data_IF_608101059710
#
_entry.id   IF_608101059710
#
_cell.length_a   1.000
_cell.length_b   1.000
_cell.length_c   1.000
_cell.angle_alpha   90.00
_cell.angle_beta   90.00
_cell.angle_gamma   90.00
#
_symmetry.space_group_name_H-M   'P 1'
#
loop_
_entity.id
_entity.type
_entity.pdbx_description
1 polymer ?
#
# COMPACT_ATOMS: atom_id res chain seq x y z
N UNK A 1 44.90 18.14 46.98
CA UNK A 1 45.64 16.92 46.19
C UNK A 1 45.15 17.49 45.20
N UNK A 2 45.71 17.70 44.50
CA UNK A 2 45.11 18.41 42.87
C UNK A 2 44.58 17.73 41.88
N UNK A 3 43.66 18.36 41.50
CA UNK A 3 42.23 17.72 40.41
C UNK A 3 43.01 17.13 39.71
N UNK A 4 44.38 17.35 38.59
CA UNK A 4 45.46 17.23 38.06
C UNK A 4 45.63 15.33 37.99
N UNK A 5 45.69 14.92 39.30
CA UNK A 5 46.35 13.99 39.27
C UNK A 5 45.05 12.63 39.27
N UNK A 6 43.52 12.84 39.86
CA UNK A 6 42.40 12.07 39.15
C UNK A 6 42.66 11.95 37.49
N UNK A 7 43.00 13.14 36.49
CA UNK A 7 42.64 12.90 35.18
C UNK A 7 43.46 12.40 34.55
N UNK A 8 44.94 12.79 35.22
CA UNK A 8 46.11 11.36 34.32
C UNK A 8 45.27 9.99 34.86
N UNK A 9 45.19 9.44 36.15
CA UNK A 9 44.58 8.32 36.36
C UNK A 9 43.31 7.80 35.19
N UNK A 10 42.30 8.64 34.92
CA UNK A 10 41.49 8.47 34.14
C UNK A 10 41.74 8.15 32.80
N UNK A 11 42.91 9.21 32.11
CA UNK A 11 43.28 8.83 31.02
C UNK A 11 44.13 7.73 30.81
N UNK A 12 45.45 7.50 31.77
CA UNK A 12 45.94 6.10 31.50
C UNK A 12 44.91 4.85 31.81
N UNK A 13 43.80 4.82 32.48
CA UNK A 13 42.78 3.92 32.08
C UNK A 13 42.11 3.70 31.05
N UNK A 14 41.92 4.70 30.15
CA UNK A 14 41.39 4.81 29.14
C UNK A 14 42.34 4.69 27.57
N UNK A 15 43.62 4.86 28.26
CA UNK A 15 44.88 4.28 27.23
C UNK A 15 44.93 2.89 27.18
N UNK A 16 44.79 2.32 28.52
CA UNK A 16 44.73 0.76 28.90
C UNK A 16 43.67 -0.36 27.71
N UNK A 17 42.95 0.67 28.07
CA UNK A 17 41.68 0.44 27.67
C UNK A 17 41.59 -0.23 25.79
N UNK A 18 42.48 1.14 25.25
CA UNK A 18 42.50 1.71 23.64
C UNK A 18 43.92 0.54 23.28
N UNK A 19 44.59 -0.17 24.23
CA UNK A 19 45.71 -0.13 23.87
C UNK A 19 44.86 -2.32 23.46
N UNK A 20 44.35 -2.35 24.71
CA UNK A 20 43.27 -3.79 24.40
C UNK A 20 43.04 -3.76 23.06
N UNK A 21 42.05 -2.90 22.33
CA UNK A 21 41.37 -2.56 21.57
C UNK A 21 42.54 -2.88 20.07
N UNK A 22 43.74 -2.57 20.48
CA UNK A 22 44.56 -2.49 19.18
C UNK A 22 44.89 -4.07 18.75
N UNK A 23 44.05 -5.57 19.65
CA UNK A 23 44.58 -6.37 19.88
C UNK A 23 42.64 -7.01 18.64
N UNK A 24 42.34 -6.34 18.52
CA UNK A 24 40.93 -6.57 17.49
C UNK A 24 41.33 -7.92 16.47
N UNK A 25 41.27 -8.78 16.23
CA UNK A 25 41.14 -9.80 15.89
C UNK A 25 40.62 -9.67 14.69
N UNK A 26 41.97 -9.42 13.71
CA UNK A 26 41.81 -9.26 12.27
C UNK A 26 40.07 -10.17 11.43
N UNK A 27 39.68 -10.85 11.76
CA UNK A 27 37.97 -11.17 11.32
C UNK A 27 37.48 -10.26 12.12
N UNK A 28 37.51 -9.53 13.22
CA UNK A 28 36.14 -8.97 14.11
C UNK A 28 36.49 -7.36 13.51
N UNK A 29 37.75 -7.17 12.78
CA UNK A 29 38.27 -5.81 11.68
C UNK A 29 37.09 -5.87 11.05
N UNK A 30 37.20 -7.17 9.75
CA UNK A 30 36.77 -7.48 8.80
C UNK A 30 35.14 -7.56 8.64
N UNK A 31 34.34 -8.23 9.72
CA UNK A 31 33.12 -7.95 10.01
C UNK A 31 32.68 -6.39 10.45
N UNK A 32 33.14 -5.75 11.36
CA UNK A 32 32.99 -4.32 11.35
C UNK A 32 33.20 -3.50 9.67
N UNK A 33 34.38 -3.45 9.38
CA UNK A 33 34.25 -3.48 8.19
C UNK A 33 33.01 -3.18 7.21
N UNK A 34 33.06 -4.94 6.80
CA UNK A 34 31.85 -5.13 5.74
C UNK A 34 30.18 -4.56 6.24
N UNK A 35 30.39 -4.73 7.63
CA UNK A 35 29.26 -3.67 8.29
C UNK A 35 28.86 -2.33 8.14
N UNK A 36 29.91 -1.36 8.10
CA UNK A 36 30.37 -0.06 7.73
C UNK A 36 30.01 0.17 6.15
N UNK A 37 30.37 -0.93 5.38
CA UNK A 37 29.95 -0.88 3.91
C UNK A 37 28.69 -0.94 3.48
N UNK A 38 28.28 -2.21 4.40
CA UNK A 38 26.71 -2.43 3.82
C UNK A 38 25.70 -1.02 4.35
N UNK A 39 26.10 -0.52 5.63
CA UNK A 39 25.57 0.45 6.54
C UNK A 39 25.61 1.98 4.84
N UNK A 40 26.72 1.94 4.36
CA UNK A 40 27.16 2.96 3.66
C UNK A 40 25.77 2.61 2.33
N UNK A 41 25.71 2.07 1.81
CA UNK A 41 24.93 1.00 0.45
C UNK A 41 23.73 1.27 0.96
N UNK A 42 23.53 1.17 2.12
CA UNK A 42 22.05 1.32 2.42
C UNK A 42 21.59 3.02 2.55
N UNK A 43 22.57 4.08 2.71
CA UNK A 43 22.42 5.17 3.03
C UNK A 43 22.28 6.28 1.96
N UNK A 44 21.92 5.55 0.53
CA UNK A 44 21.55 6.44 -0.38
C UNK A 44 22.10 7.98 -0.68
N UNK A 45 23.94 7.95 -0.14
CA UNK A 45 24.53 9.09 0.21
C UNK A 45 24.95 9.52 -1.57
N UNK A 46 24.94 10.42 -2.18
CA UNK A 46 25.20 11.48 -3.93
C UNK A 46 26.16 10.32 -4.52
N UNK A 47 27.57 10.21 -4.42
CA UNK A 47 28.33 9.75 -4.95
C UNK A 47 28.26 7.66 -4.79
N UNK A 48 27.30 7.12 -5.47
CA UNK A 48 27.34 5.84 -5.36
C UNK A 48 28.14 5.68 -7.17
N UNK A 49 28.69 4.43 -6.94
CA UNK A 49 29.32 3.97 -8.93
C UNK A 49 28.21 3.11 -8.90
N UNK A 50 28.15 2.73 -10.34
CA UNK A 50 27.57 1.49 -10.99
C UNK A 50 27.48 0.59 -10.08
N UNK A 51 28.88 0.35 -10.06
CA UNK A 51 29.08 -1.37 -8.79
C UNK A 51 28.72 -0.96 -7.68
N UNK A 52 28.63 -0.11 -7.07
CA UNK A 52 27.70 0.28 -5.78
C UNK A 52 26.30 0.41 -5.28
N UNK A 53 25.99 0.51 -6.64
CA UNK A 53 24.43 0.44 -7.13
C UNK A 53 23.84 -1.18 -7.38
N UNK A 54 24.75 -2.12 -8.12
CA UNK A 54 24.35 -2.84 -8.14
C UNK A 54 24.53 -4.31 -6.67
N UNK A 55 25.64 -3.71 -6.23
CA UNK A 55 25.81 -4.27 -4.79
C UNK A 55 24.43 -4.08 -4.09
N UNK A 56 23.84 -2.77 -4.00
CA UNK A 56 22.97 -2.28 -3.05
C UNK A 56 21.88 -3.18 -3.30
N UNK A 57 21.32 -3.32 -5.11
CA UNK A 57 19.74 -4.26 -5.23
C UNK A 57 20.67 -5.44 -4.45
N UNK A 58 21.93 -6.22 -4.99
CA UNK A 58 21.11 -7.57 -4.14
C UNK A 58 21.71 -7.73 -2.47
N UNK A 59 22.31 -6.67 -2.04
CA UNK A 59 21.50 -6.39 -0.64
C UNK A 59 20.32 -6.31 0.27
N UNK A 60 19.74 -5.60 -0.46
CA UNK A 60 18.30 -5.69 -0.53
C UNK A 60 17.31 -6.71 -1.06
N UNK A 61 17.78 -7.23 -2.12
CA UNK A 61 17.01 -8.51 -2.67
C UNK A 61 17.31 -9.52 -1.63
N UNK A 62 18.00 -9.66 -0.82
CA UNK A 62 18.61 -10.64 -0.16
C UNK A 62 18.03 -10.03 1.69
N UNK A 63 17.60 -8.83 1.79
CA UNK A 63 17.16 -8.45 3.05
C UNK A 63 15.31 -8.94 2.28
N UNK A 64 15.07 -9.02 1.04
CA UNK A 64 13.35 -9.62 0.56
C UNK A 64 12.67 -7.73 0.76
N UNK A 65 13.99 -6.27 1.12
CA UNK A 65 13.18 -5.05 0.53
C UNK A 65 13.12 -4.68 -0.72
N UNK A 66 11.76 -5.33 -1.28
CA UNK A 66 11.59 -4.51 -2.81
C UNK A 66 11.51 -3.13 -2.32
N UNK A 67 10.87 -2.41 -2.16
CA UNK A 67 10.94 -1.21 -1.84
C UNK A 67 12.12 -0.10 -1.77
N UNK A 68 13.17 -0.28 -0.81
CA UNK A 68 14.37 0.00 -0.76
C UNK A 68 15.47 -0.07 -1.71
N UNK A 69 15.29 -1.61 -2.52
CA UNK A 69 15.73 -1.99 -3.61
C UNK A 69 15.43 -0.91 -5.01
N UNK A 70 14.16 -0.55 -5.45
CA UNK A 70 13.76 0.56 -5.92
C UNK A 70 13.97 1.64 -5.91
N UNK A 71 14.65 2.35 -4.38
CA UNK A 71 14.79 3.38 -4.22
C UNK A 71 13.06 3.84 -3.94
N UNK A 72 12.36 3.69 -3.60
CA UNK A 72 10.61 3.69 -3.40
C UNK A 72 10.91 3.95 -1.47
N UNK A 73 9.98 4.72 -1.22
CA UNK A 73 9.84 5.34 0.31
C UNK A 73 9.48 3.95 0.59
N UNK A 74 9.89 3.40 1.91
CA UNK A 74 9.41 2.44 2.53
C UNK A 74 7.83 2.38 3.30
N UNK A 75 7.20 1.32 3.09
CA UNK A 75 5.87 1.57 3.35
C UNK A 75 6.49 1.76 5.22
N UNK A 76 5.47 2.72 5.51
CA UNK A 76 5.15 2.98 6.99
C UNK A 76 4.05 2.24 8.24
N UNK A 77 4.44 2.13 9.19
CA UNK A 77 3.38 1.79 9.85
C UNK A 77 2.59 3.28 10.79
N UNK A 78 1.25 3.74 10.57
CA UNK A 78 0.55 4.35 11.27
C UNK A 78 0.59 3.93 12.53
N UNK A 79 0.09 5.08 13.61
CA UNK A 79 0.03 5.06 15.21
C UNK A 79 -1.18 3.92 15.46
N UNK A 80 -2.58 4.09 14.37
CA UNK A 80 -3.51 3.19 14.53
C UNK A 80 -3.15 1.79 13.62
N UNK A 81 -2.12 1.42 13.51
CA UNK A 81 -1.48 0.39 12.91
C UNK A 81 -1.81 -0.36 11.58
N UNK A 82 -2.31 0.94 10.50
CA UNK A 82 -2.44 0.75 9.21
C UNK A 82 -1.78 0.81 8.29
N UNK A 83 -1.64 0.30 7.45
CA UNK A 83 0.19 0.70 6.38
C UNK A 83 -0.58 1.79 5.70
N UNK A 84 0.58 2.92 5.70
CA UNK A 84 0.32 3.88 4.65
C UNK A 84 1.74 2.99 3.93
N UNK A 85 1.40 3.39 2.78
CA UNK A 85 2.42 3.59 1.11
C UNK A 85 1.73 4.59 0.55
N UNK A 86 3.00 5.43 -0.10
CA UNK A 86 2.16 6.61 -1.17
C UNK A 86 2.84 6.17 -2.36
N UNK A 87 3.75 5.08 -2.75
CA UNK A 87 3.91 4.91 -3.82
C UNK A 87 2.87 4.37 -4.77
N UNK A 88 3.11 5.28 -6.12
CA UNK A 88 2.15 4.77 -7.16
C UNK A 88 2.77 3.51 -8.13
N UNK A 89 1.73 3.10 -8.70
CA UNK A 89 2.54 1.87 -9.86
C UNK A 89 3.12 2.54 -11.13
N UNK A 90 3.12 3.90 -11.33
CA UNK A 90 3.87 4.69 -11.85
C UNK A 90 5.33 4.74 -11.38
N UNK A 91 5.52 5.15 -10.51
CA UNK A 91 6.52 5.17 -9.80
C UNK A 91 7.40 4.02 -9.72
N UNK A 92 6.65 2.99 -9.36
CA UNK A 92 7.39 2.05 -9.11
C UNK A 92 7.94 1.62 -10.58
N UNK A 93 6.58 1.72 -11.70
CA UNK A 93 7.51 1.53 -13.25
C UNK A 93 8.64 2.64 -13.45
N UNK A 94 9.22 3.70 -12.93
CA UNK A 94 9.95 4.65 -13.31
C UNK A 94 10.99 4.35 -12.74
N UNK A 95 10.98 4.39 -11.46
CA UNK A 95 12.34 3.50 -10.76
C UNK A 95 12.70 2.25 -11.06
N UNK A 96 12.35 1.28 -11.86
CA UNK A 96 12.63 0.16 -12.34
C UNK A 96 13.01 0.63 -13.87
N UNK A 97 12.76 1.33 -14.78
CA UNK A 97 13.32 1.64 -15.97
C UNK A 97 14.74 2.08 -15.61
N UNK A 98 14.64 3.29 -14.66
CA UNK A 98 16.01 4.05 -14.72
C UNK A 98 17.02 3.15 -13.99
N UNK A 99 16.96 2.27 -12.92
CA UNK A 99 17.41 0.93 -12.52
C UNK A 99 18.21 0.23 -13.75
N UNK A 100 17.29 -0.63 -14.39
CA UNK A 100 17.94 -1.25 -15.36
C UNK A 100 18.26 -0.62 -16.17
N UNK A 101 17.99 0.27 -16.91
CA UNK A 101 19.24 1.14 -17.89
C UNK A 101 20.76 1.21 -17.20
N UNK A 102 20.50 1.43 -16.36
CA UNK A 102 22.35 1.57 -15.09
C UNK A 102 22.64 0.09 -15.16
N UNK A 103 22.33 -0.73 -14.52
CA UNK A 103 22.92 -1.76 -14.27
C UNK A 103 22.42 -3.14 -15.81
N UNK A 104 21.99 -2.93 -16.49
CA UNK A 104 21.92 -3.58 -17.86
C UNK A 104 23.54 -4.51 -18.17
N UNK A 105 23.33 -5.72 -17.98
CA UNK A 105 24.32 -7.05 -18.37
C UNK A 105 25.39 -6.28 -19.70
N UNK A 106 24.94 -6.09 -20.72
CA UNK A 106 25.32 -5.29 -21.57
C UNK A 106 26.47 -4.00 -21.36
N UNK A 107 26.03 -2.95 -20.43
CA UNK A 107 27.14 -2.29 -20.33
C UNK A 107 27.33 -3.13 -18.95
N UNK A 108 27.37 -3.53 -18.13
CA UNK A 108 28.07 -4.28 -17.23
C UNK A 108 28.33 -5.18 -16.95
N UNK A 109 29.81 -5.62 -17.71
CA UNK A 109 30.19 -7.30 -18.20
C UNK A 109 30.22 -7.72 -16.24
N UNK A 110 29.52 -8.75 -16.23
CA UNK A 110 30.14 -9.51 -14.60
C UNK A 110 28.48 -10.56 -14.51
N UNK A 111 28.64 -11.35 -13.93
CA UNK A 111 27.48 -12.39 -12.83
C UNK A 111 26.53 -11.63 -11.85
N UNK A 112 27.14 -10.60 -11.31
CA UNK A 112 26.34 -9.89 -10.05
C UNK A 112 25.18 -9.21 -10.91
N UNK A 113 25.55 -8.05 -12.15
CA UNK A 113 24.87 -7.14 -13.19
C UNK A 113 23.62 -7.92 -13.60
N UNK A 114 23.98 -9.16 -13.35
CA UNK A 114 23.16 -9.91 -14.07
C UNK A 114 22.07 -10.27 -12.99
N UNK A 115 22.61 -11.06 -11.61
CA UNK A 115 21.96 -11.25 -10.41
C UNK A 115 21.01 -10.12 -10.22
N UNK A 116 21.39 -8.99 -10.36
CA UNK A 116 20.75 -7.60 -9.74
C UNK A 116 19.77 -6.75 -10.90
N UNK A 117 19.91 -7.53 -12.06
CA UNK A 117 18.86 -7.15 -13.20
C UNK A 117 17.63 -8.21 -12.81
N UNK A 118 17.83 -9.37 -12.70
CA UNK A 118 17.11 -10.68 -12.22
C UNK A 118 16.15 -9.66 -10.81
N UNK A 119 16.86 -9.39 -10.04
CA UNK A 119 16.51 -9.00 -9.16
C UNK A 119 15.35 -7.53 -8.86
N UNK A 120 16.23 -6.74 -10.06
CA UNK A 120 15.07 -5.94 -10.09
C UNK A 120 13.63 -6.34 -10.73
N UNK A 121 13.71 -6.96 -11.77
CA UNK A 121 12.49 -7.77 -12.54
C UNK A 121 11.34 -8.20 -11.58
N UNK A 122 12.01 -9.21 -10.48
CA UNK A 122 11.00 -9.50 -9.30
C UNK A 122 10.68 -8.84 -8.76
N UNK A 123 11.63 -7.59 -7.94
CA UNK A 123 10.76 -6.55 -7.18
C UNK A 123 9.80 -6.15 -8.38
N UNK A 124 10.16 -5.41 -9.58
CA UNK A 124 8.69 -4.62 -10.51
C UNK A 124 7.36 -5.84 -10.40
N UNK A 125 8.00 -7.34 -10.61
CA UNK A 125 6.55 -8.05 -10.13
C UNK A 125 6.50 -8.37 -9.56
N UNK A 126 6.44 -8.12 -7.96
CA UNK A 126 5.99 -8.44 -7.00
C UNK A 126 5.07 -7.32 -6.72
N UNK A 127 5.37 -5.97 -6.99
CA UNK A 127 5.09 -4.87 -6.25
C UNK A 127 3.86 -4.02 -7.42
N UNK A 128 4.14 -5.13 -8.80
CA UNK A 128 2.51 -4.94 -10.04
C UNK A 128 1.74 -5.48 -9.30
N UNK A 129 1.53 -6.64 -8.86
CA UNK A 129 0.29 -7.35 -9.13
C UNK A 129 -0.27 -7.32 -7.49
N UNK A 130 -1.27 -6.26 -7.03
CA UNK A 130 -2.08 -6.32 -6.23
C UNK A 130 -1.72 -7.07 -4.66
N UNK A 131 -2.37 -8.51 -5.04
CA UNK A 131 -2.35 -9.39 -4.14
C UNK A 131 -0.81 -9.74 -3.08
N UNK A 132 0.66 -9.98 -4.24
CA UNK A 132 1.27 -9.69 -3.49
C UNK A 132 2.24 -8.62 -3.01
N UNK A 133 1.68 -7.79 -3.42
CA UNK A 133 1.88 -6.51 -2.73
C UNK A 133 1.84 -5.98 -1.48
N UNK A 134 0.10 -6.61 -1.24
CA UNK A 134 -0.48 -5.85 -0.01
C UNK A 134 0.12 -7.28 1.27
N UNK A 135 0.62 -8.37 0.48
CA UNK A 135 1.19 -9.70 0.93
C UNK A 135 2.34 -8.69 1.80
N UNK A 136 2.92 -8.01 1.09
CA UNK A 136 4.78 -7.73 1.36
C UNK A 136 4.51 -6.34 2.29
N UNK A 137 3.02 -5.16 1.99
CA UNK A 137 3.42 -4.75 3.00
C UNK A 137 2.67 -5.13 4.35
N UNK A 138 2.08 -5.56 4.54
CA UNK A 138 1.70 -6.72 5.83
C UNK A 138 3.02 -7.13 6.44
N UNK A 139 3.66 -7.53 5.69
CA UNK A 139 5.11 -8.44 6.33
C UNK A 139 5.90 -7.04 6.50
N UNK A 140 5.92 -6.10 6.06
CA UNK A 140 6.96 -4.78 6.26
C UNK A 140 5.70 -3.80 7.31
N UNK A 141 4.78 -3.91 7.67
CA UNK A 141 4.27 -3.48 8.77
C UNK A 141 4.55 -4.02 10.14
N UNK A 142 4.69 -5.66 9.88
CA UNK A 142 4.54 -6.73 11.70
C UNK A 142 6.40 -6.55 11.61
N UNK A 143 7.08 -6.15 10.82
CA UNK A 143 8.47 -5.70 11.02
C UNK A 143 8.65 -4.24 11.49
N UNK A 144 8.16 -3.57 11.00
CA UNK A 144 7.94 -2.29 11.60
C UNK A 144 7.50 -1.92 12.97
N UNK A 145 6.02 -2.54 12.92
CA UNK A 145 5.81 -2.97 14.23
C UNK A 145 6.67 -3.71 15.70
N UNK A 146 7.33 -4.74 14.93
CA UNK A 146 8.18 -5.67 15.53
C UNK A 146 9.15 -4.11 16.61
N UNK A 147 9.91 -3.33 14.79
CA UNK A 147 10.87 -2.73 15.77
C UNK A 147 10.14 -1.23 16.77
N UNK A 148 8.93 -1.05 16.51
CA UNK A 148 8.09 0.15 17.37
C UNK A 148 8.54 -0.42 19.37
N UNK A 149 7.72 -1.85 18.80
CA UNK A 149 7.63 -2.47 20.59
C UNK A 149 8.92 -2.59 20.90
N UNK A 150 10.21 -2.85 20.30
CA UNK A 150 11.24 -3.19 20.62
C UNK A 150 12.35 -1.90 21.38
N UNK A 151 11.51 -1.29 20.55
CA UNK A 151 12.30 0.60 21.35
C UNK A 151 11.27 0.70 22.40
N UNK A 152 10.13 0.86 22.14
CA UNK A 152 9.77 0.87 23.66
C UNK A 152 9.43 0.04 24.86
N UNK A 153 10.52 -1.20 24.41
CA UNK A 153 10.68 -2.41 26.02
C UNK A 153 12.25 -1.64 26.54
N UNK A 154 12.75 -1.26 25.25
CA UNK A 154 14.47 -0.47 25.88
C UNK A 154 14.12 1.10 26.23
N UNK A 155 13.03 1.94 26.33
CA UNK A 155 12.92 2.98 26.51
C UNK A 155 12.63 3.32 28.06
N UNK A 156 13.05 4.37 28.64
CA UNK A 156 12.77 5.01 30.46
C UNK A 156 10.97 5.11 30.31
N UNK A 157 10.79 4.86 31.59
CA UNK A 157 9.21 5.46 32.17
C UNK A 157 9.52 6.59 31.28
N UNK A 158 10.05 7.72 31.35
CA UNK A 158 9.74 9.01 31.51
C UNK A 158 9.36 8.83 29.61
N UNK A 159 10.26 8.33 28.95
CA UNK A 159 10.71 7.97 27.31
C UNK A 159 9.30 7.60 26.55
N UNK A 160 8.92 6.59 27.36
CA UNK A 160 7.63 5.69 27.19
C UNK A 160 6.05 6.71 27.81
N UNK A 161 6.43 7.29 28.68
CA UNK A 161 5.07 8.05 28.87
C UNK A 161 5.02 9.09 27.68
N UNK A 162 5.59 9.60 27.03
CA UNK A 162 6.33 10.78 26.62
C UNK A 162 5.29 10.36 24.90
N UNK A 163 5.98 9.57 24.49
CA UNK A 163 6.04 8.32 23.08
C UNK A 163 4.63 7.98 23.51
N UNK A 164 3.74 7.28 24.66
CA UNK A 164 2.16 7.20 24.39
C UNK A 164 1.45 8.16 24.17
N UNK A 165 1.54 9.60 24.81
CA UNK A 165 1.30 10.34 24.75
C UNK A 165 1.29 11.61 23.60
N UNK A 166 1.75 11.44 23.19
CA UNK A 166 2.09 11.98 21.31
C UNK A 166 1.46 11.05 20.58
N UNK A 167 1.75 9.30 20.51
CA UNK A 167 0.91 8.62 19.93
C UNK A 167 -0.91 8.59 19.78
N UNK A 168 -1.27 8.89 21.27
CA UNK A 168 -2.17 8.85 21.73
C UNK A 168 -2.67 10.54 21.15
N UNK A 169 -2.40 11.54 20.73
CA UNK A 169 -2.65 13.07 20.37
C UNK A 169 -2.95 12.54 18.71
N UNK A 170 -2.25 11.85 18.38
CA UNK A 170 -1.65 11.58 16.72
C UNK A 170 -2.76 10.67 16.05
N UNK A 171 -2.83 9.44 17.27
CA UNK A 171 -3.69 8.88 17.19
C UNK A 171 -5.55 9.10 17.42
N UNK A 172 -5.69 9.82 17.84
CA UNK A 172 -7.13 11.56 17.75
C UNK A 172 -6.94 11.80 16.80
N UNK A 173 -6.14 12.41 16.19
CA UNK A 173 -6.39 13.17 14.99
C UNK A 173 -6.22 12.44 13.64
N UNK A 174 -5.85 11.35 13.88
CA UNK A 174 -6.59 10.29 12.62
C UNK A 174 -7.86 9.81 12.73
N UNK A 175 -7.91 9.54 13.72
CA UNK A 175 -9.47 8.91 14.21
C UNK A 175 -10.67 10.02 13.74
N UNK A 176 -10.09 11.43 13.73
CA UNK A 176 -10.91 12.54 13.45
C UNK A 176 -10.87 12.86 12.19
N UNK A 177 -10.33 12.61 11.49
CA UNK A 177 -9.89 12.71 9.64
C UNK A 177 -10.62 11.51 9.40
N UNK A 178 -10.86 10.13 9.56
CA UNK A 178 -11.31 8.93 9.23
C UNK A 178 -12.31 9.25 9.59
N UNK A 179 -13.16 10.30 10.30
CA UNK A 179 -15.14 10.01 10.32
C UNK A 179 -15.25 11.05 10.14
N UNK A 180 -14.56 12.48 9.23
CA UNK A 180 -14.66 13.32 8.57
C UNK A 180 -15.07 13.06 7.10
N UNK A 181 -13.74 11.96 6.65
CA UNK A 181 -14.04 11.40 5.82
C UNK A 181 -15.10 10.27 5.65
N UNK A 182 -15.18 9.51 6.43
CA UNK A 182 -16.29 8.65 6.40
C UNK A 182 -17.30 9.07 6.10
N UNK A 183 -17.79 10.42 6.81
CA UNK A 183 -18.73 11.30 6.79
C UNK A 183 -19.54 12.06 5.12
N UNK A 184 -17.90 12.54 4.62
CA UNK A 184 -17.90 12.75 3.41
C UNK A 184 -18.21 11.77 2.10
N UNK A 185 -18.12 10.71 2.72
CA UNK A 185 -18.10 10.12 1.90
C UNK A 185 -19.86 9.18 1.69
N UNK A 186 -20.52 9.46 2.43
CA UNK A 186 -22.05 9.06 3.04
C UNK A 186 -23.37 10.09 2.62
N UNK A 187 -22.02 11.90 2.56
CA UNK A 187 -22.90 12.59 1.76
C UNK A 187 -22.85 12.52 0.29
N UNK A 188 -21.37 12.21 -0.43
CA UNK A 188 -21.73 11.46 -1.56
C UNK A 188 -22.56 10.70 -1.80
N UNK A 189 -22.25 9.65 -1.28
CA UNK A 189 -23.55 9.01 -1.93
C UNK A 189 -24.94 9.15 -1.59
N UNK A 190 -25.32 9.62 -0.87
CA UNK A 190 -26.55 10.24 -0.93
C UNK A 190 -26.61 11.25 -1.88
N UNK A 191 -25.76 11.99 -2.10
CA UNK A 191 -25.93 13.20 -3.51
C UNK A 191 -25.84 12.17 -4.42
N UNK A 192 -25.45 10.98 -5.02
CA UNK A 192 -25.47 10.47 -6.15
C UNK A 192 -26.30 9.42 -5.92
N UNK A 193 -27.37 9.57 -5.77
CA UNK A 193 -28.72 8.64 -5.06
C UNK A 193 -29.38 9.55 -5.05
N UNK A 194 -29.55 10.78 -4.95
CA UNK A 194 -30.24 11.67 -5.25
C UNK A 194 -30.76 11.93 -6.51
N UNK A 195 -29.24 12.15 -7.19
CA UNK A 195 -29.44 12.61 -8.92
C UNK A 195 -29.80 11.58 -9.49
N UNK A 196 -29.60 9.97 -9.44
CA UNK A 196 -29.83 8.94 -9.94
C UNK A 196 -31.71 8.68 -9.90
N UNK A 197 -32.04 8.92 -8.71
CA UNK A 197 -33.27 9.54 -8.61
C UNK A 197 -34.36 10.76 -9.25
N UNK A 198 -33.46 11.68 -9.32
CA UNK A 198 -33.82 12.59 -10.04
C UNK A 198 -33.94 12.52 -11.60
N UNK A 199 -32.63 12.07 -12.09
CA UNK A 199 -32.70 11.81 -13.78
C UNK A 199 -34.00 10.19 -13.45
N UNK A 200 -34.25 9.73 -13.06
CA UNK A 200 -35.29 8.53 -13.30
C UNK A 200 -36.88 8.98 -13.24
N UNK A 201 -36.80 9.98 -12.52
CA UNK A 201 -38.01 10.71 -12.25
C UNK A 201 -38.03 11.78 -13.44
N UNK A 202 -36.85 12.02 -13.98
CA UNK A 202 -37.05 13.44 -15.00
C UNK A 202 -37.71 12.28 -16.46
N UNK A 203 -36.65 10.97 -16.70
CA UNK A 203 -37.07 9.97 -17.67
C UNK A 203 -38.21 9.31 -17.68
N UNK A 204 -39.35 9.25 -16.56
CA UNK A 204 -40.12 9.10 -16.02
C UNK A 204 -41.51 10.05 -16.48
N UNK A 205 -41.15 10.85 -16.27
CA UNK A 205 -41.88 12.57 -16.72
C UNK A 205 -41.56 12.79 -18.68
N UNK A 206 -41.04 12.64 -18.59
CA UNK A 206 -40.57 12.68 -20.55
C UNK A 206 -41.56 11.80 -20.96
N UNK A 207 -41.14 10.35 -20.65
CA UNK A 207 -41.78 9.18 -21.13
C UNK A 207 -43.19 9.58 -21.32
N UNK A 208 -43.83 9.83 -20.16
CA UNK A 208 -45.57 10.50 -19.90
C UNK A 208 -45.93 11.48 -20.96
N UNK A 209 -45.14 12.75 -20.82
CA UNK A 209 -45.52 13.59 -21.62
C UNK A 209 -45.56 12.92 -23.28
N UNK A 210 -44.16 12.44 -23.77
CA UNK A 210 -44.03 11.89 -25.05
C UNK A 210 -45.72 10.84 -25.37
N UNK A 211 -45.56 10.01 -24.36
CA UNK A 211 -46.89 9.20 -24.33
C UNK A 211 -48.55 10.24 -24.66
N UNK A 212 -48.79 11.07 -24.31
CA UNK A 212 -49.63 12.01 -24.15
C UNK A 212 -49.46 13.06 -25.50
N UNK A 213 -48.68 13.17 -26.06
CA UNK A 213 -48.23 13.81 -27.24
C UNK A 213 -48.33 13.27 -28.35
N UNK A 214 -48.58 11.77 -28.12
CA UNK A 214 -48.79 10.92 -29.45
C UNK A 214 -50.09 10.24 -29.81
N UNK A 215 -50.75 10.50 -28.31
CA UNK A 215 -52.38 10.19 -28.46
C UNK A 215 -53.31 11.44 -29.10
N UNK A 216 -52.34 12.25 -29.74
CA UNK A 216 -52.86 13.26 -30.64
C UNK A 216 -52.97 13.61 -32.06
N UNK A 217 -52.92 12.67 -32.46
CA UNK A 217 -53.45 12.02 -34.31
C UNK A 217 -53.88 11.03 -34.59
N UNK A 218 -55.10 10.16 -34.39
CA UNK A 218 -55.74 9.04 -34.55
C UNK A 218 -57.50 9.54 -34.62
N UNK A 219 -57.48 10.63 -35.77
CA UNK A 219 -59.00 10.19 -36.15
C UNK A 219 -59.20 9.25 -37.56
N UNK A 220 -59.40 8.53 -37.65
CA UNK A 220 -60.37 7.45 -38.47
C UNK A 220 -60.72 6.16 -37.97
N UNK A 221 -61.75 5.79 -37.81
CA UNK A 221 -62.54 4.13 -37.08
C UNK A 221 -63.18 3.65 -38.71
N UNK A 222 -62.57 2.61 -38.53
CA UNK A 222 -62.45 2.20 -40.36
C UNK A 222 -61.57 0.85 -40.71
N UNK A 223 -62.55 -0.42 -40.35
CA UNK A 223 -62.40 -1.92 -41.07
C UNK A 223 -61.50 -2.59 -40.06
N UNK A 224 -61.53 -3.87 -39.64
CA UNK A 224 -60.78 -4.88 -39.74
C UNK A 224 -59.52 -5.23 -40.43
N UNK A 225 -58.72 -5.70 -39.97
CA UNK A 225 -57.81 -7.16 -40.69
C UNK A 225 -56.83 -7.53 -39.64
N UNK A 226 -56.56 -8.59 -39.10
CA UNK A 226 -55.47 -9.13 -39.35
C UNK A 226 -54.84 -10.19 -39.96
N UNK A 227 -53.41 -10.42 -40.42
CA UNK A 227 -52.50 -10.85 -39.64
C UNK A 227 -51.18 -10.49 -39.86
N UNK A 228 -50.46 -10.81 -38.52
CA UNK A 228 -49.10 -11.81 -38.95
C UNK A 228 -47.84 -10.84 -38.96
N UNK A 229 -46.96 -10.87 -37.80
CA UNK A 229 -45.64 -11.46 -38.11
C UNK A 229 -44.43 -9.94 -38.20
N UNK A 230 -43.84 -9.62 -37.16
CA UNK A 230 -42.39 -9.59 -36.89
C UNK A 230 -41.66 -8.38 -36.43
N UNK A 231 -40.72 -8.89 -35.66
CA UNK A 231 -39.87 -7.71 -35.01
C UNK A 231 -39.88 -6.62 -34.37
N UNK A 232 -39.41 -6.60 -33.19
CA UNK A 232 -38.97 -5.14 -32.14
C UNK A 232 -39.22 -5.37 -30.70
N UNK A 233 -37.96 -5.46 -30.57
CA UNK A 233 -37.12 -4.83 -29.27
C UNK A 233 -37.05 -5.58 -27.92
N UNK A 234 -35.93 -5.66 -27.57
CA UNK A 234 -36.23 -6.48 -25.84
C UNK A 234 -36.17 -5.83 -25.06
N UNK A 235 -37.72 -5.67 -24.02
CA UNK A 235 -37.78 -5.32 -22.87
C UNK A 235 -36.80 -5.18 -22.36
N UNK A 236 -35.82 -4.49 -21.85
CA UNK A 236 -34.84 -4.49 -20.84
C UNK A 236 -35.63 -4.62 -19.27
N UNK A 237 -35.91 -5.90 -19.04
CA UNK A 237 -36.61 -5.48 -17.72
C UNK A 237 -35.35 -5.77 -16.23
N UNK A 238 -35.98 -5.00 -15.35
CA UNK A 238 -35.58 -4.38 -14.37
C UNK A 238 -35.03 -5.79 -13.76
N UNK A 239 -33.36 -6.37 -13.98
CA UNK A 239 -32.71 -7.07 -13.34
C UNK A 239 -32.26 -7.23 -12.16
N UNK A 240 -32.34 -6.10 -11.78
CA UNK A 240 -31.70 -5.48 -9.75
C UNK A 240 -33.48 -6.06 -8.79
N UNK A 241 -34.24 -6.08 -9.41
CA UNK A 241 -35.22 -6.14 -8.54
C UNK A 241 -35.61 -7.53 -8.48
N UNK A 242 -35.33 -8.71 -9.60
CA UNK A 242 -35.19 -10.24 -9.70
C UNK A 242 -34.37 -10.73 -8.60
N UNK A 243 -32.66 -10.07 -9.24
CA UNK A 243 -32.26 -10.34 -8.11
C UNK A 243 -31.68 -10.34 -6.66
N UNK A 244 -32.28 -9.71 -6.19
CA UNK A 244 -32.38 -8.95 -5.01
C UNK A 244 -33.58 -9.97 -4.49
N UNK A 245 -34.81 -10.15 -5.54
CA UNK A 245 -35.60 -11.58 -4.51
C UNK A 245 -35.54 -12.79 -4.37
N UNK A 246 -34.24 -13.07 -5.90
CA UNK A 246 -33.81 -14.69 -5.54
C UNK A 246 -32.78 -14.76 -4.71
N UNK A 247 -32.11 -13.91 -3.98
CA UNK A 247 -31.06 -13.53 -3.11
C UNK A 247 -32.06 -13.92 -1.67
N UNK A 248 -33.41 -13.29 -1.74
CA UNK A 248 -34.18 -13.43 -0.68
C UNK A 248 -34.46 -14.70 -0.29
N UNK A 249 -35.31 -15.00 -1.21
CA UNK A 249 -35.50 -16.41 -1.38
C UNK A 249 -34.97 -17.84 -0.84
N UNK A 250 -33.64 -17.33 -1.58
CA UNK A 250 -32.26 -18.21 -1.37
C UNK A 250 -31.91 -18.47 0.45
N UNK A 251 -31.79 -17.06 0.71
CA UNK A 251 -31.50 -17.03 2.58
C UNK A 251 -33.09 -17.57 2.88
N UNK A 252 -34.19 -16.70 2.93
CA UNK A 252 -35.09 -17.81 2.98
C UNK A 252 -35.40 -19.21 3.35
N UNK A 253 -34.97 -20.14 1.95
CA UNK A 253 -35.07 -21.62 2.10
C UNK A 253 -33.29 -22.05 2.91
N UNK A 254 -32.49 -21.43 2.94
CA UNK A 254 -31.86 -21.75 4.11
C UNK A 254 -31.92 -21.86 5.62
N UNK A 255 -32.55 -20.66 6.01
CA UNK A 255 -33.16 -20.44 7.37
C UNK A 255 -34.19 -22.14 7.37
N UNK A 256 -35.35 -22.57 6.64
CA UNK A 256 -35.72 -23.47 6.75
C UNK A 256 -35.14 -24.71 6.86
N UNK A 257 -34.22 -24.96 6.27
CA UNK A 257 -33.66 -26.32 6.05
C UNK A 257 -32.37 -26.18 7.71
N UNK A 258 -32.17 -25.48 8.36
CA UNK A 258 -31.59 -25.45 9.43
C UNK A 258 -32.56 -25.74 10.95
N UNK A 259 -33.50 -25.96 10.47
CA UNK A 259 -34.48 -26.13 11.72
C UNK A 259 -35.20 -27.41 11.84
N UNK A 260 -35.01 -28.14 11.17
CA UNK A 260 -35.00 -29.61 11.20
C UNK A 260 -33.65 -30.80 11.37
N UNK A 261 -32.90 -30.49 12.45
CA UNK A 261 -32.27 -31.10 13.17
C UNK A 261 -32.00 -31.38 14.43
#
# INVERSE_FOLDING_TARGET
>A
MSVRNIERAFNALHSQHNEEAALADPAQARVQQAQTEADRLRSLSTSMTTADVIERILLHYAERDYFRLLELPAPEADVLGNVTWQGTALEVSKAYRRLSVLVHPDKNPGEDARKAFEALNEAHRVLKDADTRDTLLKEHLDAALGRRWGREARATLEERVALNAAQAQEAAALRKQEGEDFRANILEQLKQKQERMALKRQRASQSRRRAMSDDGDALQPGAVESPSNDRGAPLDGDSDDEDAQRRRQALARRKKKSTFL
#
